data_IF_860822992163
#
_entry.id   IF_860822992163
#
_cell.length_a   1.000
_cell.length_b   1.000
_cell.length_c   1.000
_cell.angle_alpha   90.00
_cell.angle_beta   90.00
_cell.angle_gamma   90.00
#
_symmetry.space_group_name_H-M   'P 1'
#
loop_
_entity.id
_entity.type
_entity.pdbx_description
1 polymer ?
#
# COMPACT_ATOMS: atom_id res chain seq x y z
N UNK A 1 5.24 4.08 11.62
CA UNK A 1 4.36 3.85 12.41
C UNK A 1 3.28 4.89 12.38
N UNK A 2 3.55 5.93 13.00
CA UNK A 2 2.13 7.17 13.18
C UNK A 2 1.93 8.33 11.93
N UNK A 3 2.66 8.23 11.00
CA UNK A 3 1.67 8.86 9.69
C UNK A 3 0.74 8.35 9.10
N UNK A 4 0.20 7.35 8.98
CA UNK A 4 -0.79 7.22 8.28
C UNK A 4 -2.15 7.83 9.29
N UNK A 5 -1.89 7.66 10.50
CA UNK A 5 -3.09 8.53 11.43
C UNK A 5 -2.72 10.14 11.70
N UNK A 6 -1.24 10.43 11.21
CA UNK A 6 -1.31 12.14 11.52
C UNK A 6 -1.57 12.70 9.88
N UNK A 7 -1.34 11.74 8.50
CA UNK A 7 -2.10 12.32 7.56
C UNK A 7 -3.34 12.46 7.40
N UNK A 8 -4.13 11.39 8.20
CA UNK A 8 -5.98 11.01 8.45
C UNK A 8 -6.23 11.75 9.45
N UNK A 9 -5.50 12.59 10.53
CA UNK A 9 -5.22 13.81 11.23
C UNK A 9 -5.55 15.22 10.61
N UNK A 10 -4.69 14.97 9.65
CA UNK A 10 -4.71 16.39 8.91
C UNK A 10 -5.88 16.83 8.20
N UNK A 11 -6.32 15.49 7.61
CA UNK A 11 -7.44 15.48 6.38
C UNK A 11 -8.58 16.10 7.30
N UNK A 12 -8.61 15.52 8.37
CA UNK A 12 -9.90 15.44 9.26
C UNK A 12 -10.65 16.97 9.03
N UNK A 13 -9.93 17.75 8.79
CA UNK A 13 -10.54 19.05 9.11
C UNK A 13 -11.21 19.53 7.43
N UNK A 14 -10.98 18.73 6.53
CA UNK A 14 -11.79 18.99 5.08
C UNK A 14 -13.02 17.29 4.90
N UNK A 15 -14.26 18.07 5.70
CA UNK A 15 -15.09 17.27 5.72
C UNK A 15 -15.15 16.55 4.29
N UNK A 16 -15.15 17.11 3.15
CA UNK A 16 -14.80 16.48 1.63
C UNK A 16 -14.14 15.93 1.49
N UNK A 17 -12.97 15.55 2.16
CA UNK A 17 -12.29 14.23 2.22
C UNK A 17 -12.16 13.22 2.89
N UNK A 18 -13.34 13.28 3.59
CA UNK A 18 -13.83 11.56 4.58
C UNK A 18 -13.07 10.21 3.93
N UNK A 19 -13.82 10.70 2.32
CA UNK A 19 -13.06 9.38 1.61
C UNK A 19 -11.44 8.82 1.94
N UNK A 20 -11.54 10.07 1.18
CA UNK A 20 -9.65 9.91 1.17
C UNK A 20 -8.83 9.74 2.70
N UNK A 21 -9.75 10.23 3.72
CA UNK A 21 -8.84 10.28 5.04
C UNK A 21 -8.86 8.47 5.19
N UNK A 22 -9.84 7.94 4.59
CA UNK A 22 -10.08 6.82 5.59
C UNK A 22 -8.79 5.69 4.78
N UNK A 23 -8.83 6.17 3.07
CA UNK A 23 -7.88 5.43 2.67
C UNK A 23 -6.29 5.26 3.43
N UNK A 24 -6.29 7.00 3.09
CA UNK A 24 -4.52 6.94 3.94
C UNK A 24 -4.44 6.55 5.26
N UNK A 25 -5.53 6.48 5.77
CA UNK A 25 -5.19 6.01 7.54
C UNK A 25 -5.08 4.36 7.65
N UNK A 26 -5.55 4.10 6.42
CA UNK A 26 -5.49 2.41 6.11
C UNK A 26 -4.43 1.83 5.26
N UNK A 27 -3.84 2.87 4.43
CA UNK A 27 -2.58 2.51 2.96
C UNK A 27 -1.84 1.41 3.38
N UNK A 28 -1.12 1.02 5.25
CA UNK A 28 -0.37 0.74 5.98
C UNK A 28 -1.47 -1.02 6.60
N UNK A 29 -2.22 -1.08 6.36
CA UNK A 29 -3.05 -2.14 6.65
C UNK A 29 -2.60 -3.46 6.25
N UNK A 30 -2.32 -4.43 6.26
CA UNK A 30 -2.34 -5.71 5.69
C UNK A 30 -3.57 -6.83 5.98
N UNK A 31 -3.47 -7.98 4.83
CA UNK A 31 -4.09 -8.91 4.56
C UNK A 31 -4.26 -9.87 5.25
N UNK A 32 -3.11 -10.20 6.08
CA UNK A 32 -2.90 -11.09 7.14
C UNK A 32 -3.60 -10.48 8.46
N UNK A 33 -4.14 -9.10 8.87
CA UNK A 33 -4.62 -8.75 9.38
C UNK A 33 -3.13 -8.06 10.76
N UNK A 34 -1.74 -8.15 10.26
CA UNK A 34 -0.36 -7.65 10.86
C UNK A 34 -0.27 -6.55 10.22
N UNK A 35 -0.81 -5.40 10.19
CA UNK A 35 -0.75 -4.42 9.82
C UNK A 35 -1.07 -3.14 10.75
N UNK A 36 -0.67 -1.88 10.30
CA UNK A 36 -0.93 -0.69 11.37
C UNK A 36 -1.79 0.35 10.45
N UNK A 37 -2.59 1.57 10.90
CA UNK A 37 -2.42 1.38 12.96
C UNK A 37 -3.25 1.08 13.16
N UNK A 38 -4.70 -0.03 12.32
CA UNK A 38 -5.95 -1.01 13.40
C UNK A 38 -5.14 -1.95 13.27
N UNK A 39 -5.40 -2.90 12.83
CA UNK A 39 -4.67 -4.16 12.50
C UNK A 39 -5.97 -4.83 11.79
N UNK A 40 -6.59 -3.86 10.96
CA UNK A 40 -7.85 -4.31 10.10
C UNK A 40 -8.22 -5.76 9.75
N UNK A 41 -9.21 -6.27 10.18
CA UNK A 41 -9.45 -7.28 8.68
C UNK A 41 -9.57 -7.05 7.24
N UNK A 42 -9.02 -7.84 6.66
CA UNK A 42 -9.33 -7.65 5.45
C UNK A 42 -10.89 -6.70 4.62
N UNK A 43 -11.55 -7.44 5.20
CA UNK A 43 -12.87 -6.52 4.52
C UNK A 43 -13.61 -5.36 4.82
N UNK A 44 -12.32 -4.54 6.16
CA UNK A 44 -12.46 -3.93 6.35
C UNK A 44 -11.58 -2.62 5.94
N UNK A 45 -10.61 -3.16 5.00
CA UNK A 45 -9.70 -2.11 4.58
C UNK A 45 -10.09 -1.77 3.01
N UNK A 46 -10.24 -0.09 2.62
CA UNK A 46 -10.93 0.06 1.62
C UNK A 46 -10.50 -0.70 0.29
N UNK A 47 -10.57 -0.79 -0.60
CA UNK A 47 -10.06 -1.83 -1.84
C UNK A 47 -8.65 -0.20 -2.27
N UNK A 48 -9.06 0.73 -2.82
CA UNK A 48 -8.15 2.17 -2.81
C UNK A 48 -6.64 2.04 -1.86
N UNK A 49 -6.61 1.44 -0.62
CA UNK A 49 -5.62 1.91 0.34
C UNK A 49 -5.09 0.34 0.00
N UNK A 50 -5.76 -0.88 -0.73
CA UNK A 50 -5.10 -2.10 -0.67
C UNK A 50 -4.32 -2.09 -1.97
N UNK A 51 -4.20 -0.70 -3.26
CA UNK A 51 -4.31 -0.60 -4.26
C UNK A 51 -3.18 0.43 -3.88
N UNK A 52 -2.77 1.40 -3.23
CA UNK A 52 -1.81 2.45 -2.72
C UNK A 52 -1.00 1.28 -1.80
N UNK A 53 -1.33 0.46 -1.25
CA UNK A 53 -0.52 -0.11 -0.72
C UNK A 53 0.72 -1.21 -1.13
N UNK A 54 0.08 -1.46 -2.51
CA UNK A 54 1.17 -2.13 -3.40
C UNK A 54 1.43 -1.41 -4.50
N UNK A 55 1.17 -0.15 -4.50
CA UNK A 55 1.79 1.09 -5.32
C UNK A 55 3.20 1.63 -4.58
N UNK A 56 2.86 1.87 -3.32
CA UNK A 56 4.05 2.69 -2.30
C UNK A 56 4.82 1.46 -2.46
N UNK A 57 4.56 0.17 -2.09
CA UNK A 57 5.85 -0.71 -1.83
C UNK A 57 6.76 -0.82 -3.15
N UNK A 58 6.05 -0.97 -4.04
CA UNK A 58 6.55 -0.71 -5.50
C UNK A 58 7.37 0.55 -5.76
N UNK A 59 6.99 1.69 -5.60
CA UNK A 59 7.97 2.83 -5.96
C UNK A 59 8.94 2.65 -4.62
N UNK A 60 8.87 2.38 -3.64
CA UNK A 60 9.86 2.57 -2.73
C UNK A 60 10.97 1.61 -3.11
N UNK A 61 10.40 0.27 -3.49
CA UNK A 61 11.87 -0.63 -4.18
C UNK A 61 12.22 -0.02 -5.01
N UNK A 62 11.56 0.42 -5.90
CA UNK A 62 12.28 0.93 -7.19
C UNK A 62 12.63 2.24 -7.52
N UNK A 63 12.84 2.70 -6.49
CA UNK A 63 13.27 4.70 -6.58
C UNK A 63 14.63 5.03 -5.49
N UNK A 64 15.56 5.15 -6.06
CA UNK A 64 17.02 5.53 -5.39
C UNK A 64 16.75 6.35 -4.10
N UNK A 65 16.83 5.55 -2.62
CA UNK A 65 16.74 6.28 -1.55
C UNK A 65 18.19 6.39 -0.73
N UNK A 66 18.31 8.05 -0.11
CA UNK A 66 19.46 8.10 0.62
C UNK A 66 20.77 6.95 0.79
N UNK A 67 19.77 5.90 1.36
CA UNK A 67 20.25 4.69 2.74
C UNK A 67 20.09 3.26 1.37
N UNK A 68 19.38 3.42 0.00
CA UNK A 68 18.65 2.23 -0.51
C UNK A 68 19.05 2.67 -2.24
N UNK A 69 19.84 1.89 -2.75
CA UNK A 69 19.85 1.38 -4.47
C UNK A 69 18.52 0.87 -4.83
N UNK A 70 17.72 1.73 -5.71
CA UNK A 70 16.55 1.24 -6.39
C UNK A 70 16.58 -0.27 -6.84
N UNK A 71 15.89 -1.37 -6.48
CA UNK A 71 15.92 -2.32 -7.31
C UNK A 71 15.20 -2.49 -8.29
N UNK A 72 15.72 -3.71 -8.82
CA UNK A 72 14.93 -3.72 -10.44
C UNK A 72 13.50 -4.52 -10.40
N UNK A 73 12.69 -3.92 -11.40
CA UNK A 73 11.23 -3.90 -11.35
C UNK A 73 10.98 -5.51 -11.39
N UNK A 74 11.90 -6.01 -11.70
CA UNK A 74 11.75 -7.88 -11.62
C UNK A 74 11.93 -8.49 -10.18
N UNK A 75 12.73 -7.82 -9.45
CA UNK A 75 12.86 -8.01 -7.72
C UNK A 75 12.22 -7.36 -7.36
N UNK A 76 11.60 -6.24 -7.52
CA UNK A 76 10.68 -5.46 -6.91
C UNK A 76 9.02 -6.53 -7.28
N UNK A 77 8.66 -6.84 -8.07
CA UNK A 77 8.07 -7.74 -7.80
C UNK A 77 7.71 -9.08 -7.75
N UNK A 78 9.44 -9.65 -7.76
CA UNK A 78 9.17 -10.79 -7.02
C UNK A 78 8.82 -10.90 -5.51
N UNK A 79 9.26 -9.61 -4.69
CA UNK A 79 8.92 -9.33 -3.41
C UNK A 79 7.74 -9.06 -3.03
N UNK A 80 6.90 -8.84 -4.02
CA UNK A 80 4.95 -8.36 -3.86
C UNK A 80 4.78 -9.61 -4.40
N UNK A 81 4.88 -10.75 -4.94
CA UNK A 81 4.43 -11.96 -5.31
C UNK A 81 4.77 -12.69 -3.78
N UNK A 82 6.00 -12.43 -3.33
CA UNK A 82 6.60 -13.31 -2.33
C UNK A 82 5.35 -13.39 -0.85
N UNK A 83 5.01 -11.67 -0.80
CA UNK A 83 4.15 -11.44 0.15
C UNK A 83 2.40 -11.28 -0.21
N UNK A 84 1.89 -11.47 -1.44
CA UNK A 84 1.13 -11.74 -1.98
C UNK A 84 0.01 -12.51 -1.31
N UNK A 85 -0.98 -12.33 -0.15
CA UNK A 85 -2.03 -13.14 0.59
C UNK A 85 -1.48 -12.77 2.11
N UNK A 86 -0.59 -12.17 2.31
CA UNK A 86 0.13 -12.03 3.64
C UNK A 86 0.12 -10.19 3.96
N UNK A 87 1.26 -9.87 3.31
CA UNK A 87 1.03 -8.25 3.10
C UNK A 87 0.59 -7.68 2.21
N UNK A 88 0.18 -7.98 0.92
CA UNK A 88 -0.39 -7.40 0.10
C UNK A 88 -1.67 -8.24 -0.76
N UNK A 89 -2.26 -7.78 -0.79
CA UNK A 89 -4.40 -8.13 -1.40
C UNK A 89 -3.80 -8.54 -2.79
N UNK A 90 -3.85 -10.34 -3.21
CA UNK A 90 -3.32 -10.44 -4.26
C UNK A 90 -3.49 -10.01 -5.75
N UNK A 91 -5.00 -9.57 -5.37
CA UNK A 91 -5.38 -9.40 -7.12
C UNK A 91 -4.65 -7.73 -7.30
N UNK A 92 -4.43 -6.97 -6.47
CA UNK A 92 -4.08 -5.86 -6.66
C UNK A 92 -2.38 -6.41 -6.98
N UNK A 93 -2.01 -7.18 -6.71
CA UNK A 93 -0.36 -7.51 -7.07
C UNK A 93 -0.58 -7.62 -8.39
N UNK A 94 -1.40 -8.56 -8.72
CA UNK A 94 -1.72 -8.65 -10.31
C UNK A 94 -1.76 -8.12 -10.70
N UNK A 95 -2.55 -7.34 -10.64
CA UNK A 95 -3.02 -5.73 -11.40
C UNK A 95 -1.73 -5.07 -11.26
N UNK A 96 -0.95 -4.77 -10.45
CA UNK A 96 0.39 -4.06 -10.27
C UNK A 96 0.92 -5.06 -11.92
N UNK A 97 0.89 -6.20 -11.76
CA UNK A 97 1.74 -6.76 -12.89
C UNK A 97 1.48 -6.42 -14.03
N UNK A 98 0.22 -6.73 -14.37
CA UNK A 98 -0.24 -6.21 -16.01
C UNK A 98 -0.17 -4.69 -16.22
N UNK A 99 -0.67 -4.04 -15.68
CA UNK A 99 0.54 -2.58 -15.75
C UNK A 99 1.60 -2.77 -15.96
N UNK A 100 2.29 -2.68 -15.65
CA UNK A 100 3.29 -2.94 -15.98
C UNK A 100 4.08 -3.99 -17.29
N UNK A 101 3.34 -4.25 -17.29
CA UNK A 101 3.56 -5.50 -18.72
C UNK A 101 3.09 -4.48 -19.83
N UNK A 102 1.75 -3.74 -19.43
CA UNK A 102 0.92 -2.97 -20.91
C UNK A 102 2.44 -1.88 -21.66
N UNK A 103 2.46 -2.45 -22.60
CA UNK A 103 3.21 -2.00 -23.97
C UNK A 103 2.85 -0.47 -23.66
#
# INVERSE_FOLDING_TARGET
>A
LSHPTTGAEILSRLDFLDEVREIIWCHHERVDGQGYPRALPVEKIPLEALIIAVADAFDAMTTDRPYQKARSVQEALDILRGGAGSAWDPDCVAACERVLAWP
#
